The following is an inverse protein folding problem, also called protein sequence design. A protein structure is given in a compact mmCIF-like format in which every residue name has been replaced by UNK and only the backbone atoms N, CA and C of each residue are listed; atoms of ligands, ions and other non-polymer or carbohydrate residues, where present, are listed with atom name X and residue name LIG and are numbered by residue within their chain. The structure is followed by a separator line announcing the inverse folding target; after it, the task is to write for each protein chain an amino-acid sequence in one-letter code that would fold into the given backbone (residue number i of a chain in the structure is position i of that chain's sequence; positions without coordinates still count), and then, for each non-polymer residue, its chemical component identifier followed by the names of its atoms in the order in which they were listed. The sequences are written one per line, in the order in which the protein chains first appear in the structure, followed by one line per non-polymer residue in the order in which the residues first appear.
data_IF_445410769814
#
_entry.id   IF_445410769814
#
_cell.length_a   1.000
_cell.length_b   1.000
_cell.length_c   1.000
_cell.angle_alpha   90.00
_cell.angle_beta   90.00
_cell.angle_gamma   90.00
#
_symmetry.space_group_name_H-M   'P 1'
#
loop_
_entity.id
_entity.type
_entity.pdbx_description
1 polymer ?
#
# COMPACT_ATOMS: atom_id res chain seq x y z
N UNK A 1 -6.86 27.48 1.22
CA UNK A 1 -6.98 25.86 0.42
C UNK A 1 -5.87 25.04 0.27
N UNK A 2 -6.48 23.72 0.71
CA UNK A 2 -5.62 22.64 0.95
C UNK A 2 -5.02 22.14 -0.54
N UNK A 3 -3.84 21.67 -0.45
CA UNK A 3 -2.98 21.10 -1.63
C UNK A 3 -2.77 19.86 -1.44
N UNK A 4 -2.65 18.59 -1.67
CA UNK A 4 -1.83 17.15 -1.46
C UNK A 4 -0.82 17.02 -2.44
N UNK A 5 0.72 16.65 -2.46
CA UNK A 5 1.50 16.59 -3.78
C UNK A 5 2.20 14.78 -3.26
N UNK A 6 2.16 14.60 -4.39
CA UNK A 6 3.07 13.04 -4.64
C UNK A 6 3.26 13.51 -5.99
N UNK A 7 4.42 12.13 -5.81
CA UNK A 7 5.33 11.70 -7.47
C UNK A 7 4.56 10.77 -7.38
N UNK A 8 3.89 10.52 -9.16
CA UNK A 8 3.38 9.54 -9.54
C UNK A 8 4.36 9.65 -10.88
N UNK A 9 4.76 8.31 -11.18
CA UNK A 9 5.30 7.92 -12.05
C UNK A 9 6.63 8.91 -12.89
N UNK A 10 7.39 9.74 -11.70
CA UNK A 10 8.21 10.27 -11.52
C UNK A 10 8.06 12.17 -11.93
N UNK A 11 6.48 12.42 -12.03
CA UNK A 11 5.96 13.37 -12.09
C UNK A 11 5.24 13.74 -11.20
N UNK A 12 5.82 15.59 -10.47
CA UNK A 12 4.81 15.83 -9.15
C UNK A 12 3.28 16.40 -9.54
N UNK A 13 2.41 15.66 -9.05
CA UNK A 13 1.40 15.84 -8.70
C UNK A 13 0.70 16.96 -7.81
N UNK A 14 0.12 18.16 -8.21
CA UNK A 14 -0.58 18.44 -6.53
C UNK A 14 -2.22 18.18 -6.55
N UNK A 15 -3.09 18.50 -5.72
CA UNK A 15 -4.01 17.77 -5.89
C UNK A 15 -4.90 19.18 -5.33
N UNK A 16 -5.90 19.58 -5.27
CA UNK A 16 -7.00 20.88 -4.65
C UNK A 16 -7.92 20.37 -4.81
N UNK A 17 -8.98 20.67 -4.11
CA UNK A 17 -10.36 20.50 -4.12
C UNK A 17 -10.85 20.62 -5.36
N UNK A 18 -11.42 19.74 -6.26
CA UNK A 18 -11.85 20.07 -7.80
C UNK A 18 -11.39 20.02 -8.56
N UNK A 19 -9.66 19.98 -8.38
CA UNK A 19 -8.69 20.11 -9.31
C UNK A 19 -7.12 19.22 -9.29
N UNK A 20 -6.27 19.37 -10.00
CA UNK A 20 -5.01 18.68 -9.83
C UNK A 20 -4.19 19.14 -10.50
N UNK A 21 -2.69 19.56 -10.32
CA UNK A 21 -1.72 20.18 -11.42
C UNK A 21 -0.60 19.07 -11.49
N UNK A 22 -0.64 19.16 -12.97
CA UNK A 22 0.84 18.43 -13.57
C UNK A 22 0.98 19.56 -14.79
N UNK A 23 2.52 19.14 -14.94
CA UNK A 23 3.25 20.38 -15.56
C UNK A 23 2.52 21.48 -15.91
N UNK A 24 2.71 22.30 -14.99
CA UNK A 24 2.40 24.10 -14.87
C UNK A 24 1.22 24.60 -14.89
N UNK A 25 0.06 23.87 -15.25
CA UNK A 25 -1.26 24.01 -15.34
C UNK A 25 -2.40 23.05 -14.37
N UNK A 26 -2.76 24.15 -13.64
CA UNK A 26 -4.44 23.44 -12.96
C UNK A 26 -5.62 22.57 -13.96
N UNK A 27 -5.77 21.63 -14.15
CA UNK A 27 -6.58 20.73 -14.51
C UNK A 27 -8.22 20.74 -13.14
N UNK A 28 -9.02 20.76 -14.43
CA UNK A 28 -10.49 19.80 -13.67
C UNK A 28 -11.07 18.79 -13.18
N UNK A 29 -11.29 18.23 -11.92
CA UNK A 29 -11.60 17.02 -11.88
C UNK A 29 -12.08 16.01 -12.21
N UNK A 30 -13.43 17.28 -13.13
CA UNK A 30 -14.14 16.19 -13.99
C UNK A 30 -13.70 15.90 -15.35
N UNK A 31 -12.48 15.97 -15.93
CA UNK A 31 -11.47 15.56 -16.71
C UNK A 31 -11.03 14.17 -16.17
N UNK A 32 -11.18 13.63 -15.14
CA UNK A 32 -10.92 12.90 -14.84
C UNK A 32 -11.93 11.46 -14.50
N UNK A 33 -13.13 12.20 -14.93
CA UNK A 33 -14.58 11.15 -14.79
C UNK A 33 -14.40 10.63 -16.37
N UNK A 34 -14.59 11.44 -17.10
CA UNK A 34 -13.81 10.81 -18.35
C UNK A 34 -12.74 10.59 -18.87
N UNK A 35 -11.68 10.34 -18.43
CA UNK A 35 -10.28 9.89 -18.90
C UNK A 35 -10.57 8.10 -18.78
N UNK A 36 -10.18 7.93 -20.03
CA UNK A 36 -10.14 6.48 -20.12
C UNK A 36 -8.78 6.43 -20.91
N UNK A 37 -8.54 4.92 -21.03
CA UNK A 37 -7.28 4.32 -21.13
C UNK A 37 -6.39 4.73 -22.28
N UNK A 38 -6.81 5.73 -22.98
CA UNK A 38 -6.06 6.48 -24.25
C UNK A 38 -5.84 7.98 -24.39
N UNK A 39 -6.87 8.38 -23.19
CA UNK A 39 -6.60 9.82 -22.96
C UNK A 39 -5.48 10.76 -22.67
N UNK A 40 -5.39 11.54 -23.11
CA UNK A 40 -3.73 12.23 -22.81
C UNK A 40 -3.62 12.97 -21.45
N UNK A 41 -4.18 12.23 -20.83
CA UNK A 41 -3.83 12.38 -18.93
C UNK A 41 -3.73 10.70 -19.05
N UNK A 42 -4.15 9.88 -19.33
CA UNK A 42 -3.72 8.81 -18.95
C UNK A 42 -2.05 8.27 -19.53
N UNK A 43 -1.97 8.95 -20.84
CA UNK A 43 -0.86 8.93 -21.52
C UNK A 43 0.72 8.94 -20.63
N UNK A 44 0.29 10.12 -19.93
CA UNK A 44 1.22 10.91 -19.36
C UNK A 44 1.33 10.31 -17.80
N UNK A 45 0.52 9.92 -16.64
CA UNK A 45 0.36 9.55 -15.16
C UNK A 45 -0.18 8.37 -15.69
N UNK A 46 0.03 7.56 -16.77
CA UNK A 46 -0.76 6.08 -16.60
C UNK A 46 -2.11 5.89 -15.56
N UNK A 47 -2.67 4.66 -15.81
CA UNK A 47 -3.30 4.45 -15.18
C UNK A 47 -3.28 4.08 -13.63
N UNK A 48 -2.18 3.96 -12.97
CA UNK A 48 -1.54 4.32 -11.71
C UNK A 48 -1.92 5.51 -11.46
N UNK A 49 -1.82 6.51 -11.77
CA UNK A 49 -1.52 7.87 -11.75
C UNK A 49 -2.63 8.51 -11.17
N UNK A 50 -3.79 8.43 -12.52
CA UNK A 50 -4.90 8.76 -12.15
C UNK A 50 -6.00 7.86 -11.04
N UNK A 51 -5.74 6.45 -10.79
CA UNK A 51 -6.14 6.34 -9.38
C UNK A 51 -5.62 6.81 -8.52
N UNK A 52 -4.22 6.83 -8.29
CA UNK A 52 -3.26 7.71 -7.18
C UNK A 52 -4.35 9.61 -7.13
N UNK A 53 -4.19 10.19 -7.96
CA UNK A 53 -4.95 11.54 -8.20
C UNK A 53 -6.77 11.47 -7.88
N UNK A 54 -7.05 10.66 -8.07
CA UNK A 54 -8.78 10.25 -7.95
C UNK A 54 -8.56 9.82 -6.25
N UNK A 55 -7.91 9.49 -5.85
CA UNK A 55 -7.61 9.15 -4.27
C UNK A 55 -7.68 10.15 -3.64
N UNK A 56 -6.44 11.30 -3.72
CA UNK A 56 -6.13 11.84 -3.27
C UNK A 56 -7.18 13.34 -3.65
N UNK A 57 -7.80 13.38 -4.40
CA UNK A 57 -8.93 14.76 -4.78
C UNK A 57 -10.71 14.02 -3.56
N UNK A 58 -10.81 12.60 -3.23
CA UNK A 58 -11.18 12.79 -2.17
C UNK A 58 -10.83 12.90 -0.48
N UNK A 59 -9.38 12.66 -0.49
CA UNK A 59 -8.81 13.24 0.78
C UNK A 59 -9.00 14.75 1.16
N UNK A 60 -8.68 15.77 0.15
CA UNK A 60 -8.66 17.05 -0.41
C UNK A 60 -9.92 17.53 0.07
N UNK A 61 -10.88 17.03 -0.89
CA UNK A 61 -12.74 17.40 -0.67
C UNK A 61 -13.20 17.29 1.00
N UNK A 62 -12.37 16.25 1.83
CA UNK A 62 -12.90 15.61 2.85
C UNK A 62 -12.23 16.52 4.12
N UNK A 63 -11.74 17.84 3.89
CA UNK A 63 -10.89 18.57 5.01
C UNK A 63 -10.31 18.23 6.01
N UNK A 64 -8.90 17.71 6.26
CA UNK A 64 -8.23 17.39 7.05
C UNK A 64 -6.85 17.59 7.22
N UNK A 65 -6.77 18.60 7.81
CA UNK A 65 -4.53 18.92 8.04
C UNK A 65 -4.09 18.16 8.93
N UNK A 66 -3.67 17.10 9.22
CA UNK A 66 -2.82 16.89 10.15
C UNK A 66 -1.24 17.04 9.57
N UNK A 67 -0.01 17.41 10.93
CA UNK A 67 0.98 17.98 10.58
C UNK A 67 1.97 17.11 9.98
N UNK A 68 2.76 17.64 8.81
CA UNK A 68 3.88 17.13 8.41
C UNK A 68 4.49 15.61 9.27
N UNK A 69 4.42 14.03 9.44
CA UNK A 69 5.26 13.64 9.67
C UNK A 69 5.90 12.97 9.11
N UNK A 70 7.29 12.98 9.19
CA UNK A 70 8.30 11.96 8.22
C UNK A 70 8.27 10.70 8.66
N UNK A 71 8.36 10.12 8.17
CA UNK A 71 7.98 8.20 8.16
C UNK A 71 9.28 7.81 8.95
N UNK A 72 9.76 7.21 9.95
CA UNK A 72 10.84 7.05 10.38
C UNK A 72 11.91 6.30 9.07
N UNK A 73 13.00 6.16 9.13
CA UNK A 73 13.78 5.30 7.83
C UNK A 73 14.33 4.12 8.76
N UNK A 74 13.76 2.56 8.20
CA UNK A 74 13.55 1.78 8.74
C UNK A 74 14.41 0.93 7.35
N UNK A 75 14.56 -0.53 8.32
CA UNK A 75 14.75 -1.59 7.04
C UNK A 75 13.41 -2.58 7.01
N UNK A 76 13.74 -2.20 5.23
CA UNK A 76 12.98 -3.43 4.89
C UNK A 76 12.18 -5.08 5.48
N UNK A 77 11.24 -4.67 6.00
CA UNK A 77 10.43 -5.78 5.83
C UNK A 77 9.99 -6.67 5.11
N UNK A 78 9.88 -8.14 4.76
CA UNK A 78 9.49 -9.05 3.77
C UNK A 78 8.12 -9.48 4.53
N UNK A 79 7.23 -8.81 3.17
CA UNK A 79 5.76 -9.00 4.05
C UNK A 79 4.91 -10.21 3.04
N UNK A 80 5.96 -11.11 2.38
CA UNK A 80 5.09 -12.20 2.42
C UNK A 80 6.19 -13.30 1.25
N UNK A 81 6.25 -14.10 1.54
CA UNK A 81 6.96 -15.63 0.43
C UNK A 81 6.05 -16.76 0.18
N UNK A 82 7.01 -17.67 -0.49
CA UNK A 82 6.16 -18.58 -0.77
C UNK A 82 5.51 -18.49 -2.52
N UNK A 83 4.53 -19.88 -2.74
CA UNK A 83 3.62 -19.90 -3.85
C UNK A 83 4.61 -20.08 -5.38
N UNK A 84 6.06 -20.96 -4.86
CA UNK A 84 6.81 -21.53 -5.89
C UNK A 84 6.05 -22.46 -6.50
N UNK A 85 6.37 -22.94 -7.75
CA UNK A 85 5.75 -24.11 -8.71
C UNK A 85 5.48 -25.06 -7.82
N UNK A 86 4.71 -25.68 -7.30
CA UNK A 86 4.06 -26.74 -6.79
C UNK A 86 4.38 -27.22 -4.75
N UNK A 87 4.73 -25.95 -4.45
CA UNK A 87 4.69 -25.39 -3.22
C UNK A 87 3.26 -24.59 -2.63
N UNK A 88 2.33 -24.97 -2.25
CA UNK A 88 0.92 -24.82 -1.97
C UNK A 88 0.94 -23.99 -0.70
N UNK A 89 2.48 -23.54 0.04
CA UNK A 89 2.68 -23.32 1.17
C UNK A 89 2.80 -21.67 0.94
N UNK A 90 2.66 -21.09 1.88
CA UNK A 90 3.11 -19.62 2.02
C UNK A 90 2.87 -18.36 3.29
N UNK A 91 3.11 -17.36 3.25
CA UNK A 91 3.01 -16.70 4.33
C UNK A 91 2.68 -15.38 3.99
N UNK A 92 1.87 -14.07 4.67
CA UNK A 92 1.58 -13.09 4.86
C UNK A 92 2.08 -12.36 5.89
N UNK A 93 2.60 -11.15 6.32
CA UNK A 93 2.53 -10.46 7.61
C UNK A 93 1.76 -9.29 6.84
N UNK A 94 0.22 -9.24 8.30
CA UNK A 94 -0.49 -8.57 7.91
C UNK A 94 -0.89 -7.56 9.14
N UNK A 95 -0.44 -6.31 8.83
CA UNK A 95 -0.29 -6.10 10.67
C UNK A 95 0.71 -6.34 11.65
N UNK A 96 -0.04 -6.81 12.37
CA UNK A 96 0.15 -7.97 13.39
C UNK A 96 -0.11 -8.76 13.20
N UNK A 97 0.00 -9.53 12.63
CA UNK A 97 -0.76 -10.69 12.26
C UNK A 97 0.12 -11.41 10.83
N UNK A 98 0.27 -12.49 11.42
CA UNK A 98 1.15 -13.60 10.40
C UNK A 98 0.49 -14.78 10.03
N UNK A 99 -0.19 -14.69 8.98
CA UNK A 99 -1.18 -15.04 8.16
C UNK A 99 0.17 -16.26 7.49
N UNK A 100 -0.12 -17.57 7.79
CA UNK A 100 0.30 -18.86 7.15
C UNK A 100 -0.53 -19.63 6.17
N UNK A 101 -0.40 -19.80 5.07
CA UNK A 101 -1.29 -21.11 4.08
C UNK A 101 -0.40 -22.14 3.92
N UNK A 102 -1.32 -23.30 4.16
CA UNK A 102 -0.59 -24.34 3.15
C UNK A 102 -1.83 -25.44 2.71
N UNK A 103 -1.12 -26.60 2.47
CA UNK A 103 -2.40 -27.43 2.08
C UNK A 103 -3.50 -27.74 3.11
N UNK A 104 -3.19 -28.06 4.20
CA UNK A 104 -3.91 -28.10 5.47
C UNK A 104 -4.94 -27.16 5.92
N UNK A 105 -5.14 -25.98 4.87
CA UNK A 105 -5.83 -24.58 4.87
C UNK A 105 -4.78 -23.52 5.56
N UNK A 106 -5.45 -22.08 6.22
CA UNK A 106 -4.87 -20.52 6.23
C UNK A 106 -4.90 -20.83 8.10
N UNK A 107 -4.09 -20.44 8.87
CA UNK A 107 -4.13 -19.85 10.10
C UNK A 107 -3.11 -18.58 9.91
N UNK A 108 -4.09 -17.98 11.32
CA UNK A 108 -3.28 -16.44 11.78
C UNK A 108 -2.30 -16.66 13.07
N UNK A 109 -1.56 -16.27 13.26
CA UNK A 109 -0.24 -16.16 14.27
C UNK A 109 -0.53 -14.91 14.92
N UNK A 110 -0.28 -14.36 15.78
CA UNK A 110 -0.17 -12.92 16.36
C UNK A 110 1.78 -13.01 15.93
N UNK A 111 1.92 -11.89 15.86
CA UNK A 111 3.74 -11.42 16.01
C UNK A 111 4.18 -11.57 16.53
N UNK A 112 3.62 -10.55 17.80
CA UNK A 112 4.50 -10.91 19.04
C UNK A 112 4.71 -12.51 19.37
N UNK A 113 3.45 -13.28 19.54
CA UNK A 113 3.60 -14.61 19.70
C UNK A 113 4.86 -15.44 19.00
N UNK A 114 4.68 -15.30 17.54
CA UNK A 114 5.86 -15.35 16.99
C UNK A 114 7.02 -14.98 17.40
N UNK A 115 7.02 -14.01 17.78
CA UNK A 115 8.42 -13.62 18.35
C UNK A 115 8.93 -13.88 19.72
N UNK A 116 8.10 -14.34 20.66
CA UNK A 116 8.40 -14.58 21.69
C UNK A 116 8.18 -16.54 21.74
N UNK A 117 7.79 -16.88 21.25
CA UNK A 117 7.56 -18.15 21.29
C UNK A 117 8.27 -19.55 19.84
N UNK A 118 7.99 -18.54 19.23
CA UNK A 118 8.14 -18.98 17.45
C UNK A 118 7.29 -19.83 16.55
N UNK A 119 7.01 -20.16 15.90
CA UNK A 119 6.31 -20.80 14.81
C UNK A 119 4.96 -21.81 15.44
N UNK A 120 4.06 -21.71 15.60
CA UNK A 120 3.01 -23.10 15.95
C UNK A 120 3.82 -24.39 15.38
N UNK A 121 4.16 -25.35 16.03
CA UNK A 121 4.64 -26.84 15.37
C UNK A 121 3.75 -27.31 13.99
N UNK A 122 2.26 -26.69 14.23
CA UNK A 122 1.73 -27.20 12.73
C UNK A 122 1.61 -26.22 11.71
N UNK A 123 2.45 -25.44 11.51
CA UNK A 123 2.31 -24.53 10.50
C UNK A 123 2.46 -24.33 9.33
N UNK A 124 3.04 -25.74 8.91
CA UNK A 124 3.06 -26.44 7.23
C UNK A 124 3.66 -25.62 6.38
N UNK A 125 4.78 -24.78 6.65
CA UNK A 125 5.77 -24.47 6.53
C UNK A 125 7.30 -25.29 6.02
N UNK A 126 7.82 -25.25 5.03
CA UNK A 126 8.92 -25.57 5.24
C UNK A 126 10.17 -25.11 5.82
N UNK A 127 11.49 -25.44 6.14
CA UNK A 127 12.11 -24.60 6.82
C UNK A 127 12.59 -23.13 6.51
N UNK A 128 13.14 -23.11 5.11
CA UNK A 128 12.80 -21.97 4.73
C UNK A 128 11.93 -20.76 4.52
N UNK A 129 10.61 -21.06 4.72
CA UNK A 129 10.11 -20.34 4.52
C UNK A 129 9.19 -20.02 6.09
N UNK A 130 9.61 -21.16 7.02
CA UNK A 130 9.66 -20.81 8.34
C UNK A 130 10.43 -19.61 8.98
N UNK A 131 11.71 -20.35 8.47
CA UNK A 131 12.70 -18.95 9.08
C UNK A 131 12.46 -17.50 8.19
N UNK A 132 12.15 -18.05 7.28
CA UNK A 132 11.72 -15.94 6.41
C UNK A 132 10.61 -15.65 7.23
N UNK A 133 9.73 -16.41 7.85
CA UNK A 133 8.16 -15.93 8.55
C UNK A 133 8.68 -15.35 9.81
N UNK A 134 9.77 -16.05 10.33
CA UNK A 134 10.16 -15.77 11.63
C UNK A 134 10.82 -14.28 11.72
N UNK A 135 11.51 -14.29 11.05
CA UNK A 135 12.52 -13.56 10.75
C UNK A 135 11.57 -11.92 10.25
N UNK A 136 10.75 -12.07 9.61
CA UNK A 136 9.50 -11.27 9.12
C UNK A 136 9.02 -10.32 10.48
N UNK A 137 8.39 -12.02 11.44
CA UNK A 137 7.41 -11.50 12.20
C UNK A 137 8.61 -10.73 13.44
N UNK A 138 9.71 -11.07 13.90
CA UNK A 138 10.33 -10.67 14.77
C UNK A 138 10.86 -8.85 14.60
N UNK A 139 11.30 -9.20 13.41
CA UNK A 139 11.89 -7.61 12.74
C UNK A 139 9.92 -6.53 12.46
N UNK A 140 9.08 -6.94 12.70
CA UNK A 140 7.99 -6.57 12.90
C UNK A 140 7.55 -6.09 14.01
N UNK A 141 7.51 -7.18 15.05
CA UNK A 141 6.93 -7.29 16.69
C UNK A 141 8.29 -5.98 17.44
N UNK A 142 9.06 -5.77 16.72
CA UNK A 142 9.94 -4.84 17.69
C UNK A 142 9.43 -2.93 17.09
N UNK A 143 8.49 -3.00 16.56
CA UNK A 143 7.85 -1.88 15.54
C UNK A 143 6.74 -1.31 16.21
N UNK A 144 6.21 -0.25 16.60
CA UNK A 144 4.76 0.19 16.34
C UNK A 144 4.05 0.26 15.53
N UNK A 145 4.74 0.93 14.46
CA UNK A 145 3.97 0.73 12.94
C UNK A 145 4.99 0.05 11.58
N UNK A 146 4.28 0.05 10.54
CA UNK A 146 4.83 -0.42 9.44
C UNK A 146 5.46 0.60 8.42
N UNK A 147 5.38 2.16 9.29
CA UNK A 147 5.70 3.11 8.40
C UNK A 147 7.19 3.03 8.23
N UNK A 148 7.54 3.69 6.67
CA UNK A 148 9.01 3.11 6.44
C UNK A 148 9.85 1.96 5.90
N UNK A 149 8.94 0.98 6.20
CA UNK A 149 9.21 -0.64 6.35
C UNK A 149 9.17 -0.92 4.69
N UNK A 150 8.36 -0.64 3.73
CA UNK A 150 8.18 -1.04 2.75
C UNK A 150 6.68 -1.78 2.21
N UNK A 151 6.03 -1.15 3.60
CA UNK A 151 4.53 -2.34 3.62
C UNK A 151 3.98 -1.88 2.48
N UNK A 152 3.50 -2.79 1.62
CA UNK A 152 2.91 -3.16 0.04
C UNK A 152 1.60 -2.26 0.15
N UNK A 153 0.77 -2.79 0.90
CA UNK A 153 -0.92 -2.48 1.04
C UNK A 153 -0.94 -2.15 2.45
N UNK A 154 -2.48 -1.33 2.56
CA UNK A 154 -2.47 -1.02 3.95
C UNK A 154 -2.87 -2.57 5.03
N UNK A 155 -3.56 -3.28 4.92
CA UNK A 155 -3.19 -4.43 5.27
C UNK A 155 -2.04 -5.23 6.14
N UNK A 156 -0.91 -5.25 5.00
CA UNK A 156 0.20 -5.39 5.25
C UNK A 156 0.92 -4.11 6.25
N UNK A 157 0.59 -3.18 6.28
CA UNK A 157 0.70 -2.26 7.16
C UNK A 157 0.09 -1.97 8.84
N UNK A 158 -1.13 -2.45 8.65
CA UNK A 158 -2.40 -2.83 9.52
C UNK A 158 -2.79 -1.45 10.29
N UNK A 159 -1.96 -0.67 10.43
CA UNK A 159 -2.91 0.78 11.82
C UNK A 159 -2.77 2.06 10.57
N UNK A 160 -3.67 1.60 9.46
CA UNK A 160 -3.68 2.61 8.34
C UNK A 160 -5.18 2.80 8.37
N UNK A 161 -5.68 4.48 8.55
CA UNK A 161 -7.13 4.40 8.85
C UNK A 161 -7.22 5.18 6.83
N UNK A 162 -8.16 4.43 6.10
CA UNK A 162 -8.25 4.80 4.88
C UNK A 162 -9.08 6.18 4.78
N UNK A 163 -8.33 7.26 3.56
CA UNK A 163 -8.69 8.55 3.83
C UNK A 163 -9.69 8.52 2.73
N UNK A 164 -9.24 7.94 1.80
CA UNK A 164 -9.49 8.14 0.34
C UNK A 164 -9.42 6.95 -0.51
N UNK A 165 -10.24 6.56 -1.67
CA UNK A 165 -10.10 5.59 -2.44
C UNK A 165 -10.39 6.00 -3.66
N UNK A 166 -8.94 5.42 -4.49
CA UNK A 166 -9.65 5.69 -6.36
C UNK A 166 -9.44 4.36 -7.21
N UNK A 167 -10.23 4.14 -8.13
CA UNK A 167 -9.91 2.89 -8.88
C UNK A 167 -10.76 3.43 -10.43
N UNK A 168 -9.77 2.27 -10.97
CA UNK A 168 -9.94 2.28 -12.42
C UNK A 168 -10.47 0.94 -12.78
N UNK A 169 -12.04 0.69 -13.16
CA UNK A 169 -12.33 0.01 -14.00
C UNK A 169 -11.64 -0.65 -15.26
N UNK A 170 -11.17 -1.94 -15.80
CA UNK A 170 -11.41 -1.93 -16.90
C UNK A 170 -9.83 -1.91 -18.09
N UNK A 171 -9.34 -1.95 -19.27
CA UNK A 171 -9.03 -4.05 -18.76
C UNK A 171 -8.07 -4.26 -17.40
N UNK A 172 -7.35 -3.51 -16.72
CA UNK A 172 -6.19 -4.08 -15.97
C UNK A 172 -7.29 -3.58 -14.60
N UNK A 173 -7.23 -4.18 -13.64
CA UNK A 173 -7.70 -3.47 -12.24
C UNK A 173 -6.37 -3.00 -11.53
N UNK A 174 -6.97 -1.55 -11.67
CA UNK A 174 -6.01 -0.56 -11.13
C UNK A 174 -6.68 0.61 -10.18
N UNK A 175 -6.00 0.60 -8.74
CA UNK A 175 -6.18 1.05 -7.72
C UNK A 175 -5.70 1.44 -6.43
N UNK A 176 -5.45 2.79 -5.89
CA UNK A 176 -5.05 3.46 -5.14
C UNK A 176 -6.14 3.56 -3.89
N UNK A 177 -5.13 3.88 -2.73
CA UNK A 177 -5.40 4.12 -1.71
C UNK A 177 -4.86 5.04 -0.57
N UNK A 178 -5.46 6.03 -0.05
CA UNK A 178 -4.75 7.02 0.30
C UNK A 178 -5.19 6.92 1.72
N UNK A 179 -3.92 6.60 2.83
CA UNK A 179 -4.23 6.53 4.19
C UNK A 179 -3.88 7.31 5.34
N UNK A 180 -3.56 6.83 6.52
CA UNK A 180 -2.72 7.52 7.80
C UNK A 180 -2.14 6.63 8.50
N UNK A 181 -0.97 6.55 9.12
CA UNK A 181 -1.19 5.71 9.93
C UNK A 181 -1.24 6.28 11.32
N UNK A 182 -2.53 5.75 12.51
CA UNK A 182 -3.12 5.69 13.37
C UNK A 182 -2.16 6.10 14.62
N UNK A 183 -0.55 5.35 14.21
CA UNK A 183 0.40 5.42 15.37
C UNK A 183 1.11 6.78 15.55
N UNK A 184 1.69 7.18 13.70
CA UNK A 184 2.92 8.01 13.39
C UNK A 184 1.86 9.20 12.88
N UNK A 185 0.74 9.30 12.16
CA UNK A 185 0.26 10.39 11.41
C UNK A 185 0.87 10.52 10.39
N UNK A 186 2.04 9.43 9.71
CA UNK A 186 2.18 9.32 8.29
C UNK A 186 1.03 9.20 7.27
N UNK A 187 1.21 9.56 6.35
CA UNK A 187 0.45 9.61 5.37
C UNK A 187 0.64 8.36 4.06
N UNK A 188 0.40 7.97 3.23
CA UNK A 188 0.69 6.81 2.75
C UNK A 188 -0.37 6.59 1.41
N UNK A 189 0.40 6.09 0.08
CA UNK A 189 -0.44 5.91 -0.93
C UNK A 189 0.38 4.64 -1.30
N UNK A 190 -0.97 3.61 -1.29
CA UNK A 190 -0.67 2.22 -1.82
C UNK A 190 -1.79 2.21 -3.09
N UNK A 191 -0.44 2.08 -3.69
CA UNK A 191 -1.22 1.79 -5.48
C UNK A 191 -1.31 -0.23 -5.98
N UNK A 192 -2.30 -0.45 -6.53
CA UNK A 192 -2.34 -2.24 -7.05
C UNK A 192 -2.60 -1.80 -8.25
N UNK A 193 -1.93 -2.56 -9.29
CA UNK A 193 -2.16 -2.63 -10.70
C UNK A 193 -1.75 -3.82 -11.01
N UNK A 194 -2.75 -4.71 -11.76
CA UNK A 194 -2.97 -5.83 -11.94
C UNK A 194 -4.12 -6.91 -12.59
N UNK A 195 -3.92 -7.66 -13.42
CA UNK A 195 -5.39 -8.41 -13.52
C UNK A 195 -4.83 -10.00 -12.20
N UNK A 196 -6.16 -9.68 -11.27
CA UNK A 196 -6.62 -10.38 -10.11
C UNK A 196 -5.16 -11.72 -9.73
N UNK A 197 -4.85 -12.37 -11.12
CA UNK A 197 -3.92 -13.86 -11.09
C UNK A 197 -2.11 -13.46 -10.63
N UNK A 198 -1.64 -12.92 -11.08
CA UNK A 198 0.14 -12.05 -10.06
C UNK A 198 0.96 -11.18 -10.75
N UNK A 199 0.81 -10.11 -9.69
CA UNK A 199 1.86 -9.72 -9.33
C UNK A 199 1.68 -8.75 -8.28
N UNK A 200 2.84 -8.19 -7.19
CA UNK A 200 2.79 -7.29 -6.55
C UNK A 200 2.71 -5.66 -6.63
N UNK A 201 2.35 -5.06 -5.37
CA UNK A 201 1.63 -3.97 -5.59
C UNK A 201 3.10 -2.57 -5.62
N UNK A 202 2.88 -1.62 -6.06
CA UNK A 202 3.52 -0.51 -6.23
C UNK A 202 3.13 0.08 -4.97
N UNK A 203 4.77 1.00 -4.18
CA UNK A 203 4.13 1.70 -3.20
C UNK A 203 4.72 3.31 -3.30
N UNK A 204 3.72 3.92 -3.79
CA UNK A 204 4.81 5.42 -4.07
C UNK A 204 4.22 6.01 -3.25
N UNK A 205 5.25 7.04 -2.39
CA UNK A 205 5.14 8.06 -1.27
C UNK A 205 4.28 8.83 -1.55
N UNK A 206 3.64 9.42 -0.63
CA UNK A 206 3.13 11.07 -1.20
C UNK A 206 3.96 11.94 -1.05
N UNK A 207 4.84 13.00 -1.63
CA UNK A 207 5.41 13.84 -1.19
C UNK A 207 5.18 14.62 -0.03
N UNK A 208 6.28 15.06 0.43
CA UNK A 208 5.67 15.89 2.10
C UNK A 208 5.55 17.03 1.90
N UNK A 209 4.40 17.64 2.24
CA UNK A 209 3.99 19.23 2.15
C UNK A 209 5.04 20.36 2.47
#
# INVERSE_FOLDING_TARGET
MRTIEFTCNGELVRVRQGSFWLEGAWRDASVLAGADAGGPICERVGAGGLAEIRAALVVVARESVVARVIPPERASIRYCDGFGRGNPAGWWLLGRTLRISSAAGATDVDVGAVAEVGLPPEHGLNESLAESARAAAIARAELECACGTGAPSPLAHGDITELGRGSRPAPVEVSATVGECRVCGCRWTFSREGDTAYRLDEMSRLAPF
#
